data_IF_628195392791
#
_entry.id   IF_628195392791
#
_cell.length_a   1.000
_cell.length_b   1.000
_cell.length_c   1.000
_cell.angle_alpha   90.00
_cell.angle_beta   90.00
_cell.angle_gamma   90.00
#
_symmetry.space_group_name_H-M   'P 1'
#
loop_
_entity.id
_entity.type
_entity.pdbx_description
1 polymer ?
#
# COMPACT_ATOMS: atom_id res chain seq x y z
N UNK A 1 -30.38 15.73 12.67
CA UNK A 1 -29.59 14.56 13.62
C UNK A 1 -28.79 15.42 14.71
N UNK A 2 -29.12 14.79 15.55
CA UNK A 2 -28.56 16.18 17.21
C UNK A 2 -26.75 15.41 16.89
N UNK A 3 -26.08 16.56 16.16
CA UNK A 3 -24.54 16.80 16.81
C UNK A 3 -24.79 16.88 18.36
N UNK A 4 -24.44 15.65 18.75
CA UNK A 4 -24.11 15.50 20.20
C UNK A 4 -23.04 16.65 20.64
N UNK A 5 -23.43 17.76 21.25
CA UNK A 5 -22.22 18.37 21.79
C UNK A 5 -21.10 17.99 22.50
N UNK A 6 -19.89 18.17 22.42
CA UNK A 6 -18.98 17.92 23.43
C UNK A 6 -19.49 18.07 24.74
N UNK A 7 -19.96 17.01 25.89
CA UNK A 7 -20.90 16.96 26.90
C UNK A 7 -20.10 18.09 27.65
N UNK A 8 -21.05 19.11 28.75
CA UNK A 8 -20.55 20.30 29.06
C UNK A 8 -19.73 20.47 29.79
N UNK A 9 -18.38 20.52 29.15
CA UNK A 9 -16.63 20.57 30.01
C UNK A 9 -16.80 22.07 30.75
N UNK A 10 -16.71 21.75 31.98
CA UNK A 10 -16.31 23.08 32.70
C UNK A 10 -14.99 23.95 32.34
N UNK A 11 -14.45 23.43 31.10
CA UNK A 11 -13.36 24.12 31.02
C UNK A 11 -13.39 25.31 29.88
N UNK A 12 -12.63 26.55 30.13
CA UNK A 12 -12.79 27.88 29.62
C UNK A 12 -12.43 27.89 28.01
N UNK A 13 -12.24 26.97 27.81
CA UNK A 13 -11.89 26.77 26.46
C UNK A 13 -12.85 26.05 25.92
N UNK A 14 -13.59 25.27 26.25
CA UNK A 14 -14.49 24.30 26.02
C UNK A 14 -15.14 24.78 24.37
N UNK A 15 -15.53 25.86 24.67
CA UNK A 15 -16.43 26.69 23.67
C UNK A 15 -15.39 26.94 22.43
N UNK A 16 -14.48 27.04 22.78
CA UNK A 16 -13.48 27.44 20.99
C UNK A 16 -12.66 26.30 20.75
N UNK A 17 -12.22 25.17 21.51
CA UNK A 17 -12.16 24.25 20.89
C UNK A 17 -13.05 23.25 20.02
N UNK A 18 -14.46 23.48 21.08
CA UNK A 18 -15.75 23.24 20.14
C UNK A 18 -16.18 23.78 18.64
N UNK A 19 -15.89 24.95 18.54
CA UNK A 19 -16.28 25.60 17.10
C UNK A 19 -15.25 25.27 16.24
N UNK A 20 -13.95 25.38 16.98
CA UNK A 20 -12.82 24.44 15.47
C UNK A 20 -12.85 23.36 15.41
N UNK A 21 -13.33 22.06 16.34
CA UNK A 21 -13.97 20.84 16.16
C UNK A 21 -14.92 20.88 15.10
N UNK A 22 -15.94 21.91 15.27
CA UNK A 22 -17.48 21.98 14.30
C UNK A 22 -16.43 22.13 12.91
N UNK A 23 -16.04 23.38 12.88
CA UNK A 23 -15.50 23.93 11.93
C UNK A 23 -14.60 22.87 10.63
N UNK A 24 -13.35 22.59 11.43
CA UNK A 24 -12.71 21.21 10.75
C UNK A 24 -13.28 20.15 10.62
N UNK A 25 -14.22 19.54 11.14
CA UNK A 25 -14.90 18.03 10.78
C UNK A 25 -16.33 18.68 10.11
N UNK A 26 -16.55 19.67 9.64
CA UNK A 26 -17.78 20.02 9.09
C UNK A 26 -17.81 18.95 7.26
N UNK A 27 -17.22 18.95 7.24
CA UNK A 27 -16.97 18.36 5.89
C UNK A 27 -16.27 16.62 6.33
N UNK A 28 -16.27 16.23 7.52
CA UNK A 28 -16.00 14.45 7.38
C UNK A 28 -17.38 13.70 7.50
N UNK A 29 -16.84 12.61 7.08
CA UNK A 29 -17.58 11.80 7.37
C UNK A 29 -17.97 11.05 8.67
N UNK A 30 -18.59 10.59 9.14
CA UNK A 30 -19.19 10.59 11.07
C UNK A 30 -18.54 9.46 11.09
N UNK A 31 -17.79 8.41 10.70
CA UNK A 31 -16.76 7.79 11.85
C UNK A 31 -15.19 8.39 11.54
N UNK A 32 -15.25 9.75 10.78
CA UNK A 32 -13.81 9.96 11.00
C UNK A 32 -13.98 11.38 11.93
N UNK A 33 -15.40 11.92 12.67
CA UNK A 33 -15.37 12.61 13.17
C UNK A 33 -15.15 12.48 14.69
N UNK A 34 -15.52 11.14 15.46
CA UNK A 34 -15.08 10.51 16.37
C UNK A 34 -14.09 10.49 17.30
N UNK A 35 -12.74 9.98 16.48
CA UNK A 35 -11.50 10.09 16.98
C UNK A 35 -11.39 11.54 17.64
N UNK A 36 -11.99 12.19 16.39
CA UNK A 36 -10.99 14.14 16.87
C UNK A 36 -11.90 14.18 18.50
N UNK A 37 -13.43 14.29 17.79
CA UNK A 37 -13.94 14.14 19.62
C UNK A 37 -12.83 13.55 20.28
N UNK A 38 -12.81 12.49 20.96
CA UNK A 38 -12.31 11.81 21.61
C UNK A 38 -11.03 12.56 22.12
N UNK A 39 -10.24 13.15 21.17
CA UNK A 39 -8.98 13.78 21.62
C UNK A 39 -9.49 15.08 22.14
N UNK A 40 -10.27 15.92 21.72
CA UNK A 40 -10.37 17.29 22.29
C UNK A 40 -10.88 16.86 23.76
N UNK A 41 -11.75 16.13 24.10
CA UNK A 41 -12.12 15.82 25.15
C UNK A 41 -11.18 15.14 26.02
N UNK A 42 -9.91 14.39 25.70
CA UNK A 42 -9.05 14.15 26.59
C UNK A 42 -7.89 15.23 26.79
N UNK A 43 -7.88 15.98 26.03
CA UNK A 43 -6.96 17.33 25.75
C UNK A 43 -7.44 18.32 26.93
N UNK A 44 -8.92 18.74 26.69
CA UNK A 44 -9.49 19.63 27.66
C UNK A 44 -9.83 18.85 29.64
N UNK A 45 -9.79 17.47 29.41
CA UNK A 45 -9.61 16.79 30.93
C UNK A 45 -8.03 17.20 31.51
N UNK A 46 -7.48 16.77 30.37
CA UNK A 46 -5.81 17.25 31.21
C UNK A 46 -5.50 18.56 31.72
N UNK A 47 -5.98 19.65 30.59
CA UNK A 47 -5.83 20.98 30.91
C UNK A 47 -6.42 21.34 32.39
N UNK A 48 -7.63 20.99 32.44
CA UNK A 48 -8.53 21.19 33.72
C UNK A 48 -8.24 20.65 34.91
N UNK A 49 -8.09 19.15 35.13
CA UNK A 49 -7.00 18.54 35.65
C UNK A 49 -5.51 19.45 36.09
N UNK A 50 -4.46 19.52 35.36
CA UNK A 50 -3.01 19.91 35.78
C UNK A 50 -3.15 21.29 35.31
N UNK A 51 -3.57 22.37 34.23
CA UNK A 51 -3.60 23.64 34.60
C UNK A 51 -5.26 24.35 34.64
N UNK A 52 -5.52 24.04 35.85
CA UNK A 52 -6.52 25.22 35.99
C UNK A 52 -6.53 26.31 35.63
N UNK A 53 -5.61 27.21 35.88
CA UNK A 53 -5.40 28.44 35.35
C UNK A 53 -5.41 28.82 34.06
N UNK A 54 -5.33 27.88 32.56
CA UNK A 54 -5.59 28.62 31.53
C UNK A 54 -6.87 28.63 31.59
N UNK A 55 -7.42 29.79 31.17
CA UNK A 55 -8.46 30.43 30.26
C UNK A 55 -8.64 31.12 29.27
N UNK A 56 -7.52 30.90 28.78
CA UNK A 56 -7.46 31.62 26.93
C UNK A 56 -6.37 31.24 26.17
N UNK A 57 -6.80 31.15 25.01
CA UNK A 57 -6.03 30.31 23.98
C UNK A 57 -4.51 30.78 23.86
N UNK A 58 -4.18 32.15 24.29
CA UNK A 58 -2.61 32.90 23.94
C UNK A 58 -1.75 32.54 25.49
N UNK A 59 -2.65 31.56 26.45
CA UNK A 59 -2.16 31.28 27.74
C UNK A 59 -0.95 29.62 27.29
N UNK A 60 -1.75 29.17 26.19
CA UNK A 60 -1.19 27.92 25.87
C UNK A 60 0.29 27.78 25.35
N UNK A 61 0.94 26.95 26.41
CA UNK A 61 2.28 26.73 26.14
C UNK A 61 2.97 25.73 25.47
N UNK A 62 3.81 25.32 24.73
CA UNK A 62 4.41 23.88 24.63
C UNK A 62 4.98 22.98 25.45
N UNK A 63 5.72 23.61 26.45
CA UNK A 63 6.82 23.01 27.35
C UNK A 63 5.76 22.87 28.00
N UNK A 64 4.66 22.95 28.94
CA UNK A 64 4.04 23.12 29.89
C UNK A 64 2.65 22.33 29.55
N UNK A 65 2.15 22.50 28.57
CA UNK A 65 0.63 22.04 28.12
C UNK A 65 0.68 20.91 27.02
N UNK A 66 1.15 21.05 26.65
CA UNK A 66 1.37 20.29 25.24
C UNK A 66 2.39 18.53 25.76
N UNK A 67 3.49 19.27 25.74
CA UNK A 67 5.00 18.57 26.21
C UNK A 67 4.18 17.75 27.63
N UNK A 68 3.74 18.13 28.43
CA UNK A 68 2.93 17.75 29.23
C UNK A 68 2.08 16.80 29.23
N UNK A 69 0.83 17.09 27.85
CA UNK A 69 0.24 16.16 27.66
C UNK A 69 0.57 14.68 27.04
N UNK A 70 1.59 15.05 26.32
CA UNK A 70 2.42 13.90 25.48
C UNK A 70 3.04 13.21 26.62
N UNK A 71 3.33 13.14 27.96
CA UNK A 71 3.94 12.79 29.16
C UNK A 71 2.53 11.94 29.66
N UNK A 72 1.38 12.60 29.84
CA UNK A 72 0.09 12.32 30.25
C UNK A 72 -0.10 11.33 29.50
N UNK A 73 -0.04 11.11 28.19
CA UNK A 73 -0.65 10.08 27.03
C UNK A 73 0.24 9.02 27.23
N UNK A 74 1.40 8.71 27.45
CA UNK A 74 2.56 8.12 27.87
C UNK A 74 2.65 7.47 29.07
N UNK A 75 1.98 7.78 30.11
CA UNK A 75 2.04 7.58 31.15
C UNK A 75 0.80 6.78 31.44
N UNK A 76 -0.65 6.73 30.37
CA UNK A 76 -1.42 5.74 31.33
C UNK A 76 -1.79 4.26 31.11
N UNK A 77 -2.29 3.94 32.30
CA UNK A 77 -2.89 2.32 32.10
C UNK A 77 -3.82 1.99 31.98
N UNK A 78 -4.37 0.81 30.91
CA UNK A 78 -3.20 0.37 30.14
C UNK A 78 -2.48 1.32 29.27
N UNK A 79 -1.41 1.19 28.35
CA UNK A 79 -0.68 2.22 27.61
C UNK A 79 -1.62 2.07 25.98
N UNK A 80 -0.74 3.28 25.55
CA UNK A 80 -1.80 3.53 24.52
C UNK A 80 -1.10 2.82 23.59
N UNK A 81 -1.59 2.36 22.10
CA UNK A 81 -1.22 1.76 20.45
C UNK A 81 -0.46 2.58 20.25
N UNK A 82 0.70 2.46 19.90
CA UNK A 82 1.16 3.64 18.82
C UNK A 82 0.43 4.04 18.16
N UNK A 83 -0.20 3.44 17.34
CA UNK A 83 -0.89 4.19 16.11
C UNK A 83 -2.39 5.24 16.92
N UNK A 84 -2.82 4.87 18.43
CA UNK A 84 -3.86 5.47 18.60
C UNK A 84 -2.86 6.87 19.45
N UNK A 85 -2.29 7.03 19.66
CA UNK A 85 -1.09 8.20 20.38
C UNK A 85 -0.61 8.82 18.79
N UNK A 86 -0.24 8.43 18.24
CA UNK A 86 0.28 9.07 16.80
C UNK A 86 -1.10 10.24 16.21
N UNK A 87 -2.33 8.98 16.01
CA UNK A 87 -3.63 9.86 16.16
C UNK A 87 -3.65 11.16 16.88
N UNK A 88 -4.06 10.42 18.48
CA UNK A 88 -4.22 11.84 19.03
C UNK A 88 -3.24 12.83 19.08
N UNK A 89 -2.07 13.12 18.41
CA UNK A 89 -1.11 13.90 18.59
C UNK A 89 -1.63 14.89 16.70
N UNK A 90 -1.71 14.05 16.02
CA UNK A 90 -2.34 14.35 14.78
C UNK A 90 -3.87 14.96 14.55
N UNK A 91 -4.83 14.58 15.35
CA UNK A 91 -6.22 15.52 15.38
C UNK A 91 -6.00 17.20 16.13
N UNK A 92 -5.22 16.71 17.59
CA UNK A 92 -4.86 17.86 18.62
C UNK A 92 -4.22 19.51 17.61
N UNK A 93 -3.15 18.40 16.75
CA UNK A 93 -2.37 19.49 15.85
C UNK A 93 -3.74 20.26 14.87
N UNK A 94 -4.05 19.34 14.29
CA UNK A 94 -4.98 20.23 13.33
C UNK A 94 -6.14 20.97 14.13
N UNK A 95 -6.69 20.77 15.29
CA UNK A 95 -7.19 21.75 15.63
C UNK A 95 -6.79 22.75 16.37
N UNK A 96 -5.53 22.38 16.49
CA UNK A 96 -4.66 24.21 17.40
C UNK A 96 -4.11 24.82 15.80
N UNK A 97 -4.62 24.34 14.46
CA UNK A 97 -3.93 25.10 13.16
C UNK A 97 -5.25 25.62 13.14
N UNK A 98 -6.42 24.77 13.28
CA UNK A 98 -7.75 25.54 12.83
C UNK A 98 -7.74 26.84 13.59
N UNK A 99 -7.75 26.83 14.82
CA UNK A 99 -7.84 27.69 16.45
C UNK A 99 -6.62 29.41 15.76
N UNK A 100 -5.43 28.17 15.65
CA UNK A 100 -4.59 29.33 15.12
C UNK A 100 -4.92 30.85 13.83
N UNK A 101 -5.91 30.15 13.16
CA UNK A 101 -6.63 30.20 12.04
C UNK A 101 -7.98 31.39 12.52
N UNK A 102 -8.46 30.80 13.32
CA UNK A 102 -9.86 31.06 13.49
C UNK A 102 -9.88 32.44 14.65
N UNK A 103 -8.96 32.56 15.09
CA UNK A 103 -8.35 33.07 16.64
C UNK A 103 -7.24 34.53 16.39
N UNK A 104 -6.56 34.22 15.33
CA UNK A 104 -5.93 35.18 14.38
C UNK A 104 -4.24 34.82 15.58
N UNK A 105 -4.73 34.07 15.88
CA UNK A 105 -2.85 33.51 17.04
C UNK A 105 -2.13 32.22 16.53
N UNK A 106 -1.21 32.73 15.61
CA UNK A 106 -0.48 31.82 14.71
C UNK A 106 0.62 31.14 15.50
N UNK A 107 0.97 31.12 16.86
CA UNK A 107 1.70 30.45 17.27
C UNK A 107 1.31 29.05 18.00
N UNK A 108 -0.27 29.06 18.19
CA UNK A 108 -1.02 28.01 18.48
C UNK A 108 -0.56 26.69 16.88
N UNK A 109 -0.24 26.90 15.88
CA UNK A 109 -0.30 26.20 14.59
C UNK A 109 1.11 25.21 15.01
N UNK A 110 2.13 26.26 15.85
CA UNK A 110 3.33 25.63 16.24
C UNK A 110 3.46 24.79 17.39
N UNK A 111 2.73 24.43 18.24
CA UNK A 111 2.79 23.46 19.61
C UNK A 111 2.64 22.60 19.36
N UNK A 112 2.37 21.94 17.96
CA UNK A 112 2.93 20.29 18.24
C UNK A 112 3.99 20.60 16.61
N UNK A 113 5.00 19.92 16.46
CA UNK A 113 6.25 19.80 15.39
C UNK A 113 5.78 18.77 14.49
N UNK A 114 6.46 18.27 13.66
CA UNK A 114 6.66 17.13 12.77
C UNK A 114 7.57 16.37 14.05
N UNK A 115 8.29 16.88 13.91
CA UNK A 115 9.23 16.20 15.15
C UNK A 115 8.88 15.48 16.79
N UNK A 116 7.53 15.82 17.10
CA UNK A 116 6.95 15.13 18.18
C UNK A 116 5.94 14.17 17.60
N UNK A 117 6.08 13.27 16.34
CA UNK A 117 5.57 11.91 16.30
C UNK A 117 6.47 11.32 15.71
N UNK A 118 6.26 10.14 16.68
CA UNK A 118 7.19 8.69 16.45
C UNK A 118 7.32 8.00 15.24
N UNK A 119 8.53 7.73 14.95
CA UNK A 119 8.10 7.10 13.58
C UNK A 119 7.65 5.95 13.47
N UNK A 120 5.92 5.51 13.08
CA UNK A 120 5.61 4.39 13.08
C UNK A 120 6.25 3.37 12.56
N UNK A 121 5.87 2.12 13.61
CA UNK A 121 6.63 0.55 13.43
C UNK A 121 6.27 -0.19 12.12
N UNK A 122 7.38 0.10 11.09
CA UNK A 122 7.00 -0.65 9.97
C UNK A 122 6.66 -2.22 10.23
N UNK A 123 5.02 -2.75 10.52
CA UNK A 123 4.50 -3.56 10.06
C UNK A 123 4.34 -4.79 9.16
N UNK A 124 5.22 -5.67 8.85
CA UNK A 124 4.82 -6.48 7.93
C UNK A 124 3.73 -7.29 7.43
N UNK A 125 2.70 -6.98 6.70
CA UNK A 125 1.60 -8.01 6.34
C UNK A 125 1.70 -9.17 7.18
N UNK A 126 0.10 -9.36 7.82
CA UNK A 126 0.40 -10.62 9.00
C UNK A 126 -0.59 -11.91 7.61
N UNK A 127 -0.36 -12.01 6.71
CA UNK A 127 -0.53 -13.37 5.99
C UNK A 127 -1.25 -14.46 7.02
N UNK A 128 -1.82 -14.72 6.58
CA UNK A 128 -2.61 -16.65 7.19
C UNK A 128 -0.99 -17.12 7.02
N UNK A 129 -0.17 -17.82 7.52
CA UNK A 129 0.59 -19.29 7.34
C UNK A 129 -0.53 -19.96 6.27
N UNK A 130 0.25 -21.01 5.26
CA UNK A 130 -0.32 -21.66 4.29
C UNK A 130 -1.37 -23.08 5.47
N UNK A 131 -0.69 -23.41 6.23
CA UNK A 131 -1.76 -24.39 7.29
C UNK A 131 -2.95 -23.66 7.81
N UNK A 132 -2.92 -22.32 8.32
CA UNK A 132 -4.19 -21.85 9.11
C UNK A 132 -5.11 -21.49 8.09
N UNK A 133 -4.38 -21.17 6.65
CA UNK A 133 -5.32 -20.64 5.53
C UNK A 133 -6.08 -21.93 5.05
N UNK A 134 -5.51 -23.07 5.10
CA UNK A 134 -5.93 -24.24 4.37
C UNK A 134 -7.49 -24.55 5.45
N UNK A 135 -6.84 -24.73 6.94
CA UNK A 135 -8.22 -25.11 8.62
C UNK A 135 -8.51 -23.96 7.94
N UNK A 136 -9.06 -22.81 8.10
CA UNK A 136 -10.06 -21.86 7.64
C UNK A 136 -10.96 -22.12 6.76
N UNK A 137 -10.47 -22.41 5.42
CA UNK A 137 -10.95 -22.56 4.11
C UNK A 137 -11.82 -23.97 4.52
N UNK A 138 -10.94 -25.12 4.84
CA UNK A 138 -11.84 -26.31 5.06
C UNK A 138 -12.85 -26.22 5.88
N UNK A 139 -12.81 -25.41 7.33
CA UNK A 139 -13.90 -25.01 8.55
C UNK A 139 -15.08 -24.61 7.20
N UNK A 140 -14.74 -23.37 6.75
CA UNK A 140 -15.51 -22.48 6.05
C UNK A 140 -16.58 -23.51 5.42
N UNK A 141 -15.93 -24.24 4.66
CA UNK A 141 -16.34 -24.91 3.49
C UNK A 141 -17.36 -26.03 3.98
N UNK A 142 -17.13 -26.78 5.25
CA UNK A 142 -17.92 -27.43 6.09
C UNK A 142 -19.03 -26.86 6.46
N UNK A 143 -18.84 -25.62 7.29
CA UNK A 143 -19.87 -24.99 7.73
C UNK A 143 -21.12 -24.33 6.30
N UNK A 144 -20.41 -24.21 5.76
CA UNK A 144 -21.76 -23.78 4.09
C UNK A 144 -22.70 -22.97 4.59
N UNK A 145 -22.72 -21.88 5.51
CA UNK A 145 -23.60 -20.63 6.07
C UNK A 145 -23.05 -19.62 5.39
N UNK A 146 -24.09 -18.12 6.41
CA UNK A 146 -23.83 -17.00 5.38
C UNK A 146 -22.45 -16.54 5.39
N UNK A 147 -22.01 -16.64 7.43
CA UNK A 147 -20.86 -15.76 7.10
C UNK A 147 -19.56 -16.90 6.67
N UNK A 148 -19.85 -18.02 6.55
CA UNK A 148 -18.29 -18.67 5.93
C UNK A 148 -18.65 -18.35 4.76
N UNK A 149 -19.26 -18.34 3.94
CA UNK A 149 -19.74 -17.74 2.10
C UNK A 149 -19.33 -16.26 2.15
N UNK A 150 -19.49 -16.05 3.11
CA UNK A 150 -18.77 -14.37 3.20
C UNK A 150 -17.30 -14.43 3.15
N UNK A 151 -16.93 -15.44 4.47
CA UNK A 151 -15.29 -15.15 4.30
C UNK A 151 -14.66 -15.58 3.33
N UNK A 152 -14.84 -16.32 2.70
CA UNK A 152 -14.65 -17.28 1.55
C UNK A 152 -14.58 -16.35 0.16
N UNK A 153 -15.56 -15.46 -0.02
CA UNK A 153 -15.64 -14.03 -0.67
C UNK A 153 -14.65 -13.46 -0.32
N UNK A 154 -14.14 -13.20 0.73
CA UNK A 154 -13.26 -12.11 1.16
C UNK A 154 -11.80 -12.78 1.28
N UNK A 155 -11.82 -14.09 1.16
CA UNK A 155 -10.64 -14.81 0.87
C UNK A 155 -10.06 -14.56 -0.89
N UNK A 156 -11.14 -15.07 -1.47
CA UNK A 156 -10.82 -15.33 -3.08
C UNK A 156 -10.64 -13.91 -3.54
N UNK A 157 -11.48 -12.64 -3.43
CA UNK A 157 -11.44 -11.50 -3.69
C UNK A 157 -10.19 -10.77 -3.12
N UNK A 158 -9.89 -10.88 -2.22
CA UNK A 158 -8.92 -9.63 -1.02
C UNK A 158 -9.67 -8.56 -1.11
N UNK A 159 -11.47 -8.32 -0.84
CA UNK A 159 -11.75 -6.94 -0.65
C UNK A 159 -11.81 -6.80 0.78
N UNK A 160 -11.89 -5.42 1.19
CA UNK A 160 -12.42 -5.17 2.86
C UNK A 160 -13.30 -6.04 3.19
N UNK A 161 -13.58 -6.14 4.06
CA UNK A 161 -14.97 -6.48 4.63
C UNK A 161 -16.04 -5.40 4.62
N UNK A 162 -15.99 -4.14 5.08
CA UNK A 162 -16.42 -2.89 4.89
C UNK A 162 -16.92 -2.94 3.14
N UNK A 163 -16.22 -3.46 1.88
CA UNK A 163 -16.59 -3.22 0.76
C UNK A 163 -17.56 -4.58 0.63
N UNK A 164 -17.23 -5.61 0.91
CA UNK A 164 -18.39 -6.54 0.90
C UNK A 164 -19.80 -6.48 1.46
N UNK A 165 -19.51 -5.68 2.36
CA UNK A 165 -20.65 -5.53 3.38
C UNK A 165 -21.55 -4.24 2.15
N UNK A 166 -21.38 -3.82 2.14
CA UNK A 166 -22.23 -2.67 1.08
C UNK A 166 -22.01 -3.18 -0.85
N UNK A 167 -21.21 -4.15 -0.92
CA UNK A 167 -21.92 -5.07 -2.22
C UNK A 167 -22.80 -4.79 -2.46
N UNK A 168 -23.60 -4.60 -3.67
CA UNK A 168 -24.87 -4.11 -4.48
C UNK A 168 -25.34 -5.77 -4.56
N UNK A 169 -26.62 -6.29 -4.35
CA UNK A 169 -27.15 -7.54 -4.97
C UNK A 169 -26.70 -8.18 -6.20
N UNK A 170 -26.54 -6.81 -7.41
CA UNK A 170 -26.23 -7.69 -8.52
C UNK A 170 -24.69 -6.92 -8.70
N UNK A 171 -24.18 -7.34 -7.68
CA UNK A 171 -22.42 -6.68 -8.28
C UNK A 171 -21.65 -8.00 -8.87
N UNK A 172 -21.88 -8.91 -9.32
CA UNK A 172 -21.49 -9.90 -10.29
C UNK A 172 -21.91 -9.39 -11.94
N UNK A 173 -20.99 -9.30 -12.65
CA UNK A 173 -21.39 -8.36 -14.03
C UNK A 173 -20.08 -9.28 -14.91
N UNK A 174 -21.42 -9.67 -16.24
CA UNK A 174 -20.87 -9.76 -16.91
C UNK A 174 -19.66 -9.33 -18.10
N UNK A 175 -18.65 -9.11 -18.48
CA UNK A 175 -17.76 -8.86 -18.76
C UNK A 175 -16.85 -9.37 -20.20
N UNK A 176 -17.78 -10.33 -20.54
CA UNK A 176 -17.64 -11.01 -21.61
C UNK A 176 -17.64 -12.20 -21.45
N UNK A 177 -17.44 -13.16 -22.85
CA UNK A 177 -17.74 -14.75 -23.02
C UNK A 177 -16.87 -15.15 -21.90
N UNK A 178 -17.55 -15.72 -21.25
CA UNK A 178 -16.99 -16.69 -19.68
C UNK A 178 -16.01 -15.91 -18.61
N UNK A 179 -16.01 -14.80 -18.61
CA UNK A 179 -15.71 -13.42 -18.28
C UNK A 179 -16.27 -13.01 -17.09
N UNK A 180 -15.99 -13.28 -15.61
CA UNK A 180 -17.03 -12.21 -14.98
C UNK A 180 -15.85 -11.46 -14.01
N UNK A 181 -16.81 -10.56 -13.57
CA UNK A 181 -16.39 -9.94 -12.10
C UNK A 181 -17.03 -9.07 -11.56
N UNK A 182 -16.80 -9.00 -9.75
CA UNK A 182 -17.42 -8.34 -9.10
C UNK A 182 -17.14 -6.61 -9.56
N UNK A 183 -18.17 -6.07 -9.04
CA UNK A 183 -18.42 -4.72 -9.41
C UNK A 183 -18.38 -4.26 -7.58
N UNK A 184 -17.02 -3.96 -7.25
CA UNK A 184 -17.09 -3.24 -5.86
C UNK A 184 -17.10 -1.74 -5.92
N UNK A 185 -18.18 -1.67 -4.99
CA UNK A 185 -18.99 0.19 -4.28
C UNK A 185 -17.63 0.98 -3.85
N UNK A 186 -17.30 2.34 -3.81
CA UNK A 186 -16.79 2.58 -3.31
C UNK A 186 -16.42 2.98 -1.78
N UNK A 187 -15.16 2.72 -1.14
CA UNK A 187 -15.29 1.88 0.02
C UNK A 187 -14.39 3.27 0.17
N UNK A 188 -13.70 3.17 1.40
CA UNK A 188 -13.31 4.34 2.09
C UNK A 188 -12.10 5.35 1.78
N UNK A 189 -11.62 4.54 0.57
CA UNK A 189 -11.04 5.22 -0.36
C UNK A 189 -11.31 6.14 -1.45
N UNK A 190 -12.52 6.12 -1.35
CA UNK A 190 -13.94 6.10 -2.59
C UNK A 190 -13.10 5.69 -4.22
N UNK A 191 -12.52 4.82 -4.05
CA UNK A 191 -12.53 4.16 -5.57
C UNK A 191 -13.40 3.18 -5.30
N UNK A 192 -13.91 3.32 -6.31
CA UNK A 192 -14.23 1.97 -7.86
C UNK A 192 -13.62 1.01 -8.11
N UNK A 193 -14.08 -0.37 -7.90
CA UNK A 193 -13.29 -1.24 -9.11
C UNK A 193 -13.89 -2.40 -9.35
N UNK A 194 -13.59 -3.06 -10.49
CA UNK A 194 -14.36 -4.08 -11.24
C UNK A 194 -12.92 -5.01 -10.55
N UNK A 195 -13.23 -6.53 -9.86
CA UNK A 195 -12.63 -7.36 -9.36
C UNK A 195 -12.37 -8.61 -10.43
N UNK A 196 -11.77 -9.05 -11.12
CA UNK A 196 -11.91 -10.18 -11.82
C UNK A 196 -12.31 -11.74 -10.95
N UNK A 197 -13.00 -12.53 -11.47
CA UNK A 197 -13.63 -13.50 -10.40
C UNK A 197 -13.48 -14.48 -11.73
N UNK A 198 -13.43 -16.24 -10.67
CA UNK A 198 -13.58 -17.55 -11.47
C UNK A 198 -14.82 -17.79 -11.17
N UNK A 199 -15.19 -19.28 -11.36
CA UNK A 199 -16.09 -19.94 -11.09
C UNK A 199 -16.48 -19.92 -9.73
N UNK A 200 -15.82 -20.52 -8.98
CA UNK A 200 -15.93 -20.24 -7.55
C UNK A 200 -16.46 -19.34 -6.66
N UNK A 201 -15.76 -18.42 -6.90
CA UNK A 201 -16.58 -16.70 -6.61
C UNK A 201 -17.32 -16.30 -7.38
N UNK A 202 -18.50 -16.79 -8.34
CA UNK A 202 -19.34 -16.62 -9.07
C UNK A 202 -20.74 -17.33 -8.19
N UNK A 203 -20.04 -18.99 -7.99
CA UNK A 203 -21.14 -19.74 -6.70
C UNK A 203 -21.37 -19.44 -5.76
N UNK A 204 -20.14 -18.45 -4.66
CA UNK A 204 -20.20 -18.13 -3.74
C UNK A 204 -21.19 -16.77 -3.95
N UNK A 205 -21.17 -16.09 -4.71
CA UNK A 205 -22.15 -15.10 -4.85
C UNK A 205 -23.45 -15.28 -4.98
N UNK A 206 -23.84 -16.28 -5.91
CA UNK A 206 -25.24 -17.17 -5.68
C UNK A 206 -25.86 -17.60 -5.05
N UNK A 207 -24.93 -18.41 -3.77
CA UNK A 207 -25.27 -18.42 -2.76
C UNK A 207 -25.68 -17.62 -1.40
N UNK A 208 -24.74 -16.42 -1.65
CA UNK A 208 -25.11 -15.38 -0.88
C UNK A 208 -26.57 -14.56 -1.36
N UNK A 209 -26.62 -14.47 -2.60
CA UNK A 209 -28.30 -14.47 -3.05
C UNK A 209 -29.05 -15.53 -2.58
N UNK A 210 -29.13 -16.26 -2.78
CA UNK A 210 -29.45 -17.57 -2.42
C UNK A 210 -30.21 -17.54 -0.80
N UNK A 211 -29.25 -17.42 0.46
CA UNK A 211 -28.96 -16.75 1.64
C UNK A 211 -30.51 -15.60 1.92
N UNK A 212 -30.06 -14.60 0.94
CA UNK A 212 -31.08 -13.12 0.66
C UNK A 212 -32.17 -13.73 0.62
N UNK A 213 -32.54 -14.69 -0.18
CA UNK A 213 -33.94 -14.94 -0.81
C UNK A 213 -34.61 -15.45 0.27
N UNK A 214 -33.91 -15.82 1.45
CA UNK A 214 -34.79 -16.23 2.84
C UNK A 214 -34.92 -15.39 3.90
N UNK A 215 -34.34 -13.94 3.66
CA UNK A 215 -34.51 -13.18 4.49
C UNK A 215 -35.72 -12.27 4.09
N UNK A 216 -36.60 -12.30 5.50
CA UNK A 216 -38.11 -11.41 5.44
C UNK A 216 -37.98 -10.24 5.18
N UNK A 217 -36.52 -9.65 5.39
CA UNK A 217 -36.42 -7.74 5.15
C UNK A 217 -36.08 -7.95 3.75
N UNK A 218 -36.44 -6.78 2.82
CA UNK A 218 -36.97 -6.27 1.12
C UNK A 218 -35.29 -6.40 1.20
N UNK A 219 -34.97 -6.28 -0.22
CA UNK A 219 -33.80 -6.29 -0.95
C UNK A 219 -33.74 -4.93 -1.08
N UNK A 220 -33.16 -4.24 -0.06
CA UNK A 220 -32.65 -2.55 -0.13
C UNK A 220 -31.51 -2.36 -1.28
N UNK A 221 -30.88 -3.09 -2.37
CA UNK A 221 -30.13 -2.97 -2.98
C UNK A 221 -29.04 -3.85 -2.51
N UNK A 222 -28.95 -3.88 -1.44
CA UNK A 222 -27.78 -4.64 -1.17
C UNK A 222 -27.61 -6.25 -1.01
N UNK A 223 -26.53 -7.22 -0.84
CA UNK A 223 -25.80 -8.60 -1.21
C UNK A 223 -26.53 -9.05 0.08
N UNK A 224 -26.16 -8.12 1.33
CA UNK A 224 -26.41 -8.93 2.42
C UNK A 224 -27.07 -7.79 3.32
N UNK A 225 -28.07 -8.55 4.16
CA UNK A 225 -28.86 -7.90 4.61
C UNK A 225 -28.56 -7.34 6.22
N UNK A 226 -29.07 -5.99 6.22
CA UNK A 226 -28.24 -5.25 7.58
C UNK A 226 -28.99 -4.79 8.36
N UNK A 227 -30.21 -5.57 9.15
CA UNK A 227 -31.03 -4.63 9.79
C UNK A 227 -30.46 -3.99 10.80
N UNK A 228 -29.41 -3.80 11.44
CA UNK A 228 -28.81 -2.92 12.89
C UNK A 228 -27.70 -2.09 12.02
N UNK A 229 -28.06 -2.08 10.93
CA UNK A 229 -26.88 -1.12 10.15
C UNK A 229 -25.24 -1.54 9.94
N UNK A 230 -24.68 -1.35 8.80
CA UNK A 230 -23.57 -1.79 8.17
C UNK A 230 -22.37 -2.26 9.67
N UNK A 231 -22.35 -1.34 10.48
CA UNK A 231 -21.56 -1.65 11.56
C UNK A 231 -21.82 -2.82 12.56
N UNK A 232 -22.88 -3.03 12.57
CA UNK A 232 -23.47 -3.65 13.19
C UNK A 232 -23.36 -5.27 12.70
N UNK A 233 -23.29 -5.60 11.46
CA UNK A 233 -23.16 -6.45 10.93
C UNK A 233 -21.91 -7.16 10.40
N UNK A 234 -20.86 -6.04 10.43
CA UNK A 234 -19.00 -6.10 10.44
C UNK A 234 -18.61 -6.55 12.33
N UNK A 235 -19.26 -5.72 12.94
CA UNK A 235 -18.69 -6.79 14.05
C UNK A 235 -19.49 -8.21 14.27
N UNK A 236 -20.59 -8.73 14.02
CA UNK A 236 -21.34 -9.95 14.01
C UNK A 236 -20.49 -10.54 13.50
N UNK A 237 -19.69 -10.35 12.40
CA UNK A 237 -18.98 -11.45 11.26
C UNK A 237 -17.86 -11.49 11.92
N UNK A 238 -17.24 -10.25 13.11
CA UNK A 238 -15.51 -10.61 13.47
C UNK A 238 -15.93 -11.60 14.79
N UNK A 239 -16.73 -11.72 15.44
CA UNK A 239 -17.32 -12.61 16.02
C UNK A 239 -17.55 -14.00 15.50
N UNK A 240 -18.08 -14.01 14.17
CA UNK A 240 -17.91 -15.72 13.58
C UNK A 240 -16.74 -15.89 12.89
N UNK A 241 -15.97 -14.91 12.76
CA UNK A 241 -14.31 -15.23 12.52
C UNK A 241 -14.13 -15.60 13.33
N UNK A 242 -13.76 -15.07 14.67
CA UNK A 242 -12.99 -16.15 16.02
C UNK A 242 -13.61 -17.48 16.19
N UNK A 243 -15.28 -17.79 15.93
CA UNK A 243 -15.65 -18.89 16.21
C UNK A 243 -15.36 -19.97 15.16
N UNK A 244 -15.28 -19.87 13.85
CA UNK A 244 -14.55 -19.90 12.79
C UNK A 244 -12.72 -20.96 13.26
N UNK A 245 -12.25 -19.81 13.47
CA UNK A 245 -11.17 -20.37 13.97
C UNK A 245 -10.72 -20.81 15.11
N UNK A 246 -11.45 -20.68 16.28
CA UNK A 246 -11.34 -21.77 17.18
C UNK A 246 -11.96 -22.93 16.90
N UNK A 247 -13.01 -22.94 16.55
CA UNK A 247 -13.57 -24.66 15.41
C UNK A 247 -12.30 -24.73 14.80
N UNK A 248 -11.36 -24.30 14.05
CA UNK A 248 -9.90 -25.14 13.45
C UNK A 248 -9.12 -25.37 14.06
N UNK A 249 -9.55 -25.33 14.86
CA UNK A 249 -8.22 -25.42 16.26
C UNK A 249 -6.58 -24.44 16.12
N UNK A 250 -6.94 -22.99 15.80
CA UNK A 250 -5.99 -21.91 15.35
C UNK A 250 -6.52 -21.02 17.00
N UNK A 251 -5.19 -20.71 17.79
CA UNK A 251 -5.26 -20.45 19.08
C UNK A 251 -5.08 -18.39 18.99
N UNK A 252 -4.50 -18.52 17.27
CA UNK A 252 -4.06 -17.32 17.39
C UNK A 252 -4.93 -15.95 16.75
N UNK A 253 -5.34 -15.29 17.29
CA UNK A 253 -6.36 -13.86 17.03
C UNK A 253 -6.44 -13.91 15.33
N UNK A 254 -7.41 -14.49 14.73
CA UNK A 254 -7.55 -14.23 13.43
C UNK A 254 -8.40 -13.11 12.70
N UNK A 255 -8.26 -11.27 12.29
CA UNK A 255 -8.73 -10.71 11.77
C UNK A 255 -9.92 -11.01 10.21
N UNK A 256 -10.47 -10.16 9.89
CA UNK A 256 -10.56 -10.41 8.53
C UNK A 256 -9.66 -9.76 7.57
N UNK A 257 -9.08 -8.39 7.97
CA UNK A 257 -8.01 -7.89 7.06
C UNK A 257 -6.77 -9.19 6.61
N UNK A 258 -6.35 -10.01 7.68
CA UNK A 258 -5.71 -11.09 7.32
C UNK A 258 -5.96 -12.04 6.35
N UNK A 259 -7.33 -12.13 5.77
CA UNK A 259 -7.93 -12.79 4.53
C UNK A 259 -7.51 -12.35 3.42
N UNK A 260 -7.43 -11.04 3.17
CA UNK A 260 -6.90 -9.63 2.27
C UNK A 260 -5.49 -9.95 2.21
N UNK A 261 -4.88 -10.05 3.40
CA UNK A 261 -3.48 -10.15 3.21
C UNK A 261 -2.65 -11.31 2.37
N UNK A 262 -3.43 -12.29 2.65
CA UNK A 262 -3.06 -13.92 2.50
C UNK A 262 -3.33 -13.92 1.03
N UNK A 263 -4.63 -12.85 0.31
CA UNK A 263 -4.77 -12.80 -0.75
C UNK A 263 -3.80 -12.26 -1.37
N UNK A 264 -3.26 -11.09 -1.15
CA UNK A 264 -2.01 -10.34 -1.97
C UNK A 264 -0.99 -10.98 -1.69
N UNK A 265 -0.33 -11.52 -0.85
CA UNK A 265 0.55 -12.70 -1.11
C UNK A 265 0.66 -14.07 -1.91
N UNK A 266 -0.53 -14.42 -1.96
CA UNK A 266 -1.06 -15.23 -2.99
C UNK A 266 -0.38 -14.58 -4.25
N UNK A 267 -1.21 -13.73 -4.92
CA UNK A 267 -1.23 -12.87 -5.98
C UNK A 267 0.58 -12.35 -6.65
N UNK A 268 0.81 -12.22 -5.58
CA UNK A 268 2.50 -11.85 -5.97
C UNK A 268 2.84 -12.82 -6.34
N UNK A 269 2.91 -13.96 -5.31
CA UNK A 269 3.49 -15.08 -5.60
C UNK A 269 3.23 -16.09 -7.01
N UNK A 270 2.23 -15.43 -7.55
CA UNK A 270 1.66 -16.05 -8.98
C UNK A 270 2.18 -14.65 -9.91
N UNK A 271 2.81 -13.77 -9.54
CA UNK A 271 3.55 -13.07 -10.38
C UNK A 271 2.70 -12.43 -11.10
N UNK A 272 1.91 -12.16 -10.37
CA UNK A 272 0.53 -10.48 -10.40
C UNK A 272 1.74 -9.55 -10.23
N UNK A 273 1.21 -8.53 -11.65
CA UNK A 273 2.37 -7.30 -11.05
C UNK A 273 2.39 -6.76 -9.95
N UNK A 274 2.66 -5.75 -9.73
CA UNK A 274 2.22 -4.95 -8.56
C UNK A 274 1.27 -3.60 -8.87
N UNK A 275 1.46 -2.99 -10.13
CA UNK A 275 0.19 -2.34 -10.49
C UNK A 275 -1.60 -3.28 -10.83
N UNK A 276 -1.36 -4.02 -11.04
CA UNK A 276 -2.69 -5.03 -11.08
C UNK A 276 -3.09 -5.33 -9.53
N UNK A 277 -1.99 -5.62 -8.95
CA UNK A 277 -2.33 -5.90 -7.65
C UNK A 277 -2.86 -4.67 -7.34
N UNK A 278 -2.55 -3.63 -6.91
CA UNK A 278 -2.92 -2.20 -6.62
C UNK A 278 -4.44 -2.07 -7.04
N UNK A 279 -4.98 -2.20 -8.20
CA UNK A 279 -6.31 -2.14 -8.87
C UNK A 279 -7.02 -2.92 -8.12
N UNK A 280 -6.69 -4.57 -7.99
CA UNK A 280 -7.27 -5.42 -7.71
C UNK A 280 -7.85 -5.39 -6.00
N UNK A 281 -6.65 -4.66 -5.09
CA UNK A 281 -7.18 -4.39 -3.72
C UNK A 281 -7.86 -3.01 -3.58
N UNK A 282 -7.41 -2.20 -4.58
CA UNK A 282 -7.86 -0.96 -4.85
C UNK A 282 -6.83 0.36 -3.76
N UNK A 283 -5.70 0.05 -3.99
CA UNK A 283 -5.19 0.89 -3.53
C UNK A 283 -4.17 1.74 -4.12
N UNK A 284 -4.80 3.18 -3.42
CA UNK A 284 -4.53 4.44 -4.33
C UNK A 284 -3.10 4.97 -3.72
N UNK A 285 -2.00 4.51 -2.93
CA UNK A 285 -0.78 4.72 -2.71
C UNK A 285 0.25 2.99 -2.80
N UNK A 286 1.47 2.98 -3.82
CA UNK A 286 1.91 1.75 -4.08
C UNK A 286 2.45 1.06 -2.79
N UNK A 287 2.77 2.32 -1.82
CA UNK A 287 3.35 1.77 -0.39
C UNK A 287 2.31 1.03 0.36
N UNK A 288 0.95 0.96 -0.06
CA UNK A 288 0.28 0.10 0.65
C UNK A 288 0.58 -1.50 0.00
N UNK A 289 0.87 -1.60 -1.20
CA UNK A 289 1.32 -2.62 -1.82
C UNK A 289 2.61 -3.21 -1.52
N UNK A 290 3.66 -2.45 -1.72
CA UNK A 290 5.22 -2.61 -1.92
C UNK A 290 5.04 -3.45 -0.83
N UNK A 291 4.89 -3.01 0.62
CA UNK A 291 4.68 -4.20 1.80
C UNK A 291 4.55 -6.04 1.74
N UNK A 292 3.74 -6.32 0.92
CA UNK A 292 3.69 -7.98 0.50
C UNK A 292 4.54 -8.22 -0.40
N UNK A 293 5.93 -7.14 -1.16
CA UNK A 293 6.59 -7.60 -2.13
C UNK A 293 8.06 -7.64 -0.83
N UNK A 294 8.03 -9.45 -0.94
CA UNK A 294 9.39 -9.81 -0.02
C UNK A 294 10.13 -10.54 -0.89
N UNK A 295 11.34 -9.21 -1.55
CA UNK A 295 12.08 -9.56 -2.66
C UNK A 295 13.43 -10.27 -1.77
N UNK A 296 13.36 -11.70 -2.09
CA UNK A 296 14.59 -12.60 -2.08
C UNK A 296 15.51 -12.09 -2.35
N UNK A 297 16.85 -12.59 -2.57
CA UNK A 297 18.09 -12.70 -3.39
C UNK A 297 17.91 -13.35 -4.72
N UNK A 298 17.55 -14.42 -4.44
CA UNK A 298 16.85 -15.68 -5.29
C UNK A 298 16.14 -15.14 -6.14
N UNK A 299 14.70 -14.70 -6.13
CA UNK A 299 13.66 -13.57 -6.77
C UNK A 299 14.32 -12.34 -7.42
N UNK A 300 15.42 -11.78 -7.04
CA UNK A 300 15.92 -10.92 -8.10
C UNK A 300 16.66 -11.15 -8.85
N UNK A 301 17.58 -12.19 -8.85
CA UNK A 301 18.32 -13.20 -9.65
C UNK A 301 17.17 -13.41 -10.76
N UNK A 302 16.12 -14.20 -10.34
CA UNK A 302 15.33 -15.20 -11.47
C UNK A 302 14.61 -13.72 -12.11
N UNK A 303 14.17 -12.88 -11.64
CA UNK A 303 13.64 -11.89 -12.09
C UNK A 303 14.49 -10.80 -13.01
N UNK A 304 15.97 -10.88 -12.46
CA UNK A 304 16.98 -10.30 -13.50
C UNK A 304 17.15 -10.98 -15.04
N UNK A 305 16.84 -12.61 -14.59
CA UNK A 305 17.36 -13.26 -15.71
C UNK A 305 16.33 -13.42 -16.44
N UNK A 306 14.81 -13.32 -16.26
CA UNK A 306 13.44 -13.43 -17.00
C UNK A 306 13.56 -12.20 -17.90
N UNK A 307 14.08 -11.00 -17.11
CA UNK A 307 13.68 -9.82 -17.76
C UNK A 307 14.84 -9.86 -18.82
N UNK A 308 15.82 -10.59 -18.81
CA UNK A 308 17.44 -10.53 -20.16
C UNK A 308 17.01 -11.39 -20.90
N UNK A 309 15.73 -12.37 -20.48
CA UNK A 309 15.36 -13.21 -21.79
C UNK A 309 14.46 -12.87 -22.70
N UNK A 310 13.88 -12.01 -22.06
CA UNK A 310 12.61 -11.14 -23.15
C UNK A 310 13.26 -10.47 -24.37
N UNK A 311 13.08 -11.26 -25.47
CA UNK A 311 13.45 -10.05 -27.03
C UNK A 311 13.60 -8.36 -26.39
N UNK A 312 14.39 -7.71 -26.48
CA UNK A 312 14.20 -6.96 -26.33
C UNK A 312 14.31 -5.68 -27.91
N UNK A 313 12.66 -5.42 -28.40
CA UNK A 313 12.74 -4.51 -29.75
C UNK A 313 13.61 -3.31 -29.42
N UNK A 314 14.59 -3.49 -28.64
CA UNK A 314 15.71 -2.24 -28.63
C UNK A 314 16.78 -2.55 -28.99
N UNK A 315 17.18 -1.53 -30.44
CA UNK A 315 18.43 -1.42 -31.25
C UNK A 315 19.16 -2.31 -31.02
N UNK A 316 19.71 -2.96 -31.60
CA UNK A 316 21.01 -4.04 -31.24
C UNK A 316 22.12 -3.55 -30.50
N UNK A 317 22.48 -4.07 -29.16
CA UNK A 317 23.07 -3.31 -28.34
C UNK A 317 24.46 -3.74 -28.81
N UNK A 318 25.50 -2.35 -28.81
CA UNK A 318 26.78 -2.51 -29.07
C UNK A 318 27.28 -3.97 -28.13
N UNK A 319 27.91 -4.58 -29.22
CA UNK A 319 28.62 -6.28 -28.40
C UNK A 319 29.53 -5.24 -27.57
N UNK A 320 29.79 -5.65 -25.83
CA UNK A 320 30.83 -5.60 -25.67
C UNK A 320 32.10 -5.54 -26.15
N UNK A 321 33.13 -4.86 -26.21
CA UNK A 321 34.27 -5.86 -26.88
C UNK A 321 34.93 -7.02 -26.22
N UNK A 322 34.66 -7.95 -26.78
CA UNK A 322 35.98 -8.66 -26.03
C UNK A 322 37.17 -8.85 -25.90
N UNK A 323 37.31 -9.41 -24.86
CA UNK A 323 39.16 -9.30 -24.55
C UNK A 323 39.87 -10.46 -25.35
N UNK A 324 41.11 -9.79 -26.43
CA UNK A 324 40.99 -10.33 -27.53
C UNK A 324 42.09 -11.89 -27.09
N UNK A 325 40.95 -12.97 -27.67
CA UNK A 325 41.63 -14.11 -27.24
C UNK A 325 42.12 -15.18 -28.11
N UNK A 326 42.40 -14.29 -29.14
CA UNK A 326 42.29 -15.14 -30.82
C UNK A 326 44.15 -14.35 -31.04
N UNK A 327 44.86 -15.41 -31.50
CA UNK A 327 46.12 -15.37 -32.10
C UNK A 327 46.11 -14.90 -33.57
N UNK A 328 47.31 -14.25 -34.48
CA UNK A 328 47.35 -14.29 -35.67
C UNK A 328 46.36 -12.42 -35.89
N UNK A 329 46.21 -12.22 -37.30
CA UNK A 329 45.81 -11.39 -37.21
C UNK A 329 44.06 -10.93 -37.07
N UNK A 330 43.22 -11.46 -36.44
CA UNK A 330 41.98 -11.46 -36.65
C UNK A 330 42.58 -10.99 -34.74
N UNK A 331 43.21 -11.79 -34.26
CA UNK A 331 43.69 -11.28 -32.81
C UNK A 331 44.24 -9.71 -32.93
N UNK A 332 44.71 -9.42 -33.50
CA UNK A 332 44.97 -7.61 -33.57
C UNK A 332 44.02 -7.20 -33.71
N UNK A 333 42.86 -7.72 -35.07
CA UNK A 333 42.00 -6.83 -35.28
C UNK A 333 40.77 -6.80 -33.55
N UNK A 334 41.08 -7.90 -33.09
CA UNK A 334 40.33 -7.62 -31.81
C UNK A 334 40.57 -6.71 -30.90
N UNK A 335 42.02 -6.51 -30.77
CA UNK A 335 43.11 -5.91 -29.63
C UNK A 335 42.96 -4.49 -30.02
N UNK A 336 43.23 -3.91 -31.31
CA UNK A 336 42.74 -2.68 -31.82
C UNK A 336 41.14 -2.38 -31.64
N UNK A 337 40.42 -2.94 -31.19
CA UNK A 337 38.71 -2.42 -31.43
C UNK A 337 38.83 -2.28 -29.96
N UNK A 338 39.28 -3.04 -28.74
CA UNK A 338 39.43 -2.93 -27.56
C UNK A 338 39.82 -1.90 -27.46
N UNK A 339 41.19 -1.61 -27.83
CA UNK A 339 42.02 -0.54 -27.38
C UNK A 339 40.84 1.05 -27.68
N UNK A 340 40.59 1.14 -28.91
CA UNK A 340 39.64 2.33 -29.21
C UNK A 340 38.51 2.09 -28.34
N UNK A 341 37.75 1.32 -28.37
CA UNK A 341 36.59 1.17 -27.31
C UNK A 341 37.38 1.91 -25.60
N UNK A 342 38.06 1.49 -25.18
CA UNK A 342 38.72 1.84 -23.73
C UNK A 342 39.38 3.34 -23.63
N UNK A 343 39.64 3.72 -25.30
CA UNK A 343 40.53 5.67 -25.14
C UNK A 343 38.26 6.15 -25.67
N UNK A 344 37.58 5.78 -25.80
CA UNK A 344 36.65 6.36 -25.91
C UNK A 344 35.70 6.48 -24.61
N UNK A 345 36.09 5.18 -23.60
CA UNK A 345 35.47 5.19 -22.27
C UNK A 345 36.28 6.57 -21.31
N UNK A 346 37.27 6.14 -21.88
CA UNK A 346 38.29 7.19 -21.01
C UNK A 346 38.13 8.39 -21.18
N UNK A 347 37.78 9.07 -22.49
CA UNK A 347 37.77 10.11 -22.86
C UNK A 347 36.56 10.92 -22.44
N UNK A 348 35.32 9.79 -22.53
CA UNK A 348 34.04 10.53 -21.72
C UNK A 348 34.49 10.69 -20.21
N UNK A 349 35.08 10.45 -19.65
CA UNK A 349 35.24 10.55 -18.28
C UNK A 349 36.43 12.09 -17.66
N UNK A 350 36.55 12.87 -18.89
CA UNK A 350 37.68 13.97 -19.08
C UNK A 350 36.81 14.69 -19.41
N UNK A 351 37.44 16.03 -18.95
CA UNK A 351 36.54 17.18 -18.71
C UNK A 351 37.24 17.43 -20.52
N UNK A 352 36.31 18.91 -20.92
CA UNK A 352 37.44 19.47 -21.87
C UNK A 352 38.50 19.95 -22.02
N UNK A 353 39.62 19.46 -22.48
CA UNK A 353 41.23 20.27 -22.11
C UNK A 353 41.55 19.29 -23.17
N UNK A 354 43.60 19.80 -23.04
CA UNK A 354 44.32 18.94 -23.72
C UNK A 354 44.23 17.66 -23.74
N UNK A 355 44.14 17.03 -22.95
CA UNK A 355 44.44 16.02 -22.50
C UNK A 355 43.24 14.82 -23.59
N UNK A 356 41.68 15.50 -23.59
CA UNK A 356 40.43 15.15 -24.31
C UNK A 356 40.95 15.01 -26.04
N UNK A 357 41.75 16.23 -26.27
CA UNK A 357 41.92 16.67 -27.98
C UNK A 357 42.84 15.48 -27.93
N UNK A 358 43.84 15.06 -27.53
CA UNK A 358 45.25 14.34 -26.92
C UNK A 358 44.16 12.84 -27.49
N UNK A 359 43.37 12.18 -26.90
CA UNK A 359 42.62 11.06 -26.73
C UNK A 359 41.79 11.22 -28.38
N UNK A 360 41.43 11.70 -28.77
CA UNK A 360 40.98 12.47 -30.18
C UNK A 360 41.21 11.61 -30.80
N UNK A 361 42.78 12.43 -31.13
CA UNK A 361 43.97 12.58 -32.09
C UNK A 361 44.20 11.27 -32.38
N UNK A 362 44.27 10.58 -30.98
CA UNK A 362 44.58 8.80 -31.11
C UNK A 362 43.64 7.76 -31.45
N UNK A 363 42.19 8.13 -30.82
CA UNK A 363 40.89 7.68 -31.63
C UNK A 363 41.03 7.36 -33.16
N UNK A 364 41.43 8.31 -33.79
CA UNK A 364 41.11 9.09 -35.09
C UNK A 364 42.40 8.03 -35.59
N UNK A 365 43.43 8.31 -35.16
CA UNK A 365 44.98 7.16 -35.44
C UNK A 365 44.54 5.79 -35.81
N UNK A 366 43.71 5.16 -34.69
CA UNK A 366 43.39 3.84 -34.28
C UNK A 366 42.28 3.26 -35.38
N UNK A 367 41.64 4.47 -35.76
CA UNK A 367 40.18 4.07 -37.21
C UNK A 367 41.13 3.94 -38.08
N UNK A 368 42.16 4.62 -38.65
CA UNK A 368 43.11 4.81 -39.71
C UNK A 368 43.73 3.27 -39.73
N UNK A 369 43.96 2.77 -38.87
CA UNK A 369 44.95 1.71 -38.41
C UNK A 369 44.30 0.28 -38.69
N UNK A 370 42.83 0.52 -37.96
CA UNK A 370 41.53 -0.78 -38.30
C UNK A 370 41.47 -0.91 -39.42
N UNK A 371 40.97 0.53 -40.16
CA UNK A 371 40.92 0.51 -41.70
C UNK A 371 41.83 -0.55 -42.28
N UNK A 372 42.82 -0.07 -42.18
CA UNK A 372 44.00 -0.66 -43.12
C UNK A 372 44.21 -2.22 -42.82
N UNK A 373 44.34 -2.22 -41.21
CA UNK A 373 44.28 -4.16 -40.81
C UNK A 373 43.64 -4.59 -41.31
N UNK A 374 41.98 -4.06 -41.46
CA UNK A 374 40.89 -5.42 -42.08
C UNK A 374 40.72 -5.69 -43.73
N UNK A 375 42.13 -4.69 -44.50
CA UNK A 375 42.32 -4.57 -45.37
C UNK A 375 43.71 -5.91 -45.98
N UNK A 376 44.15 -6.41 -44.58
CA UNK A 376 45.17 -7.59 -44.90
C UNK A 376 44.09 -8.83 -44.69
N UNK A 377 42.61 -8.92 -44.24
CA UNK A 377 42.18 -10.20 -43.97
C UNK A 377 41.57 -10.42 -45.43
N UNK A 378 41.94 -11.68 -46.01
CA UNK A 378 41.56 -12.13 -46.83
C UNK A 378 40.26 -12.34 -47.12
N UNK A 379 39.18 -12.18 -48.28
CA UNK A 379 38.18 -12.40 -48.32
C UNK A 379 37.62 -13.53 -47.54
N UNK A 380 36.86 -13.81 -47.08
CA UNK A 380 36.22 -15.59 -46.24
C UNK A 380 35.55 -15.86 -47.31
N UNK A 381 36.13 -16.76 -48.31
CA UNK A 381 35.50 -17.59 -49.04
C UNK A 381 34.18 -18.93 -48.10
N UNK A 382 32.89 -18.28 -48.83
CA UNK A 382 31.86 -19.29 -48.23
C UNK A 382 32.14 -20.38 -48.77
N UNK A 383 32.75 -21.43 -47.96
CA UNK A 383 32.12 -22.48 -48.28
C UNK A 383 30.77 -22.99 -48.00
N UNK A 384 30.03 -23.06 -49.33
CA UNK A 384 28.55 -23.84 -49.05
C UNK A 384 28.89 -25.07 -48.45
N UNK A 385 29.05 -26.18 -48.16
CA UNK A 385 28.28 -27.16 -47.70
C UNK A 385 27.14 -27.19 -47.99
N UNK A 386 27.06 -28.27 -49.39
CA UNK A 386 26.18 -29.35 -49.99
C UNK A 386 26.24 -30.27 -49.11
N UNK A 387 25.33 -31.09 -48.31
CA UNK A 387 24.59 -31.96 -48.35
C UNK A 387 23.40 -32.05 -47.75
#
# INVERSE_FOLDING_TARGET
MKLSRLAPFEHPLALQFQRAFESLTAAFHWDSVRPYRGTVRNFLIYLGDNHPAVSSLDQLRRESHILGWFTHLRTQSPPLAPAVYINRLTHLRRILEELAWSAQLPELAHLIRREDFPRPPQRLPRALTAQQDQLIQQELLRRNDLPANIFLLLRHTGMRIGECVDLSYDCLRNVGPQRWAIHVPLGKLKTERMVPVDSLVCELVQRLRFFRSFDPLPIDGHLLSRPHGKQALIRQLRYCLHDVTAAAGITTRIVPHQLRHTYASEMIRSNVTLPALMKLLGHADPEMTIRYVDVTSNDLQREYHLARAKPRHLSPQPKAPTIPTRTGLDGVIDALVFAQHAIEMFRRSLPDGPSRRCLDRLSNRLTKILSQTRKLTPPHNGQRLAV
#
